data_IF_638931677222
#
_entry.id   IF_638931677222
#
_cell.length_a   1.000
_cell.length_b   1.000
_cell.length_c   1.000
_cell.angle_alpha   90.00
_cell.angle_beta   90.00
_cell.angle_gamma   90.00
#
_symmetry.space_group_name_H-M   'P 1'
#
loop_
_entity.id
_entity.type
_entity.pdbx_description
1 polymer ?
#
# COMPACT_ATOMS: atom_id res chain seq x y z
N UNK A 1 -22.45 18.15 -24.94
CA UNK A 1 -21.75 17.02 -23.58
C UNK A 1 -20.83 16.35 -24.39
N UNK A 2 -20.12 16.15 -25.66
CA UNK A 2 -19.23 15.68 -26.28
C UNK A 2 -18.17 16.43 -25.34
N UNK A 3 -18.33 18.10 -26.09
CA UNK A 3 -17.11 18.79 -25.78
C UNK A 3 -16.62 18.65 -24.08
N UNK A 4 -17.71 19.08 -23.47
CA UNK A 4 -17.14 19.14 -21.53
C UNK A 4 -16.57 17.49 -21.19
N UNK A 5 -16.52 16.84 -21.92
CA UNK A 5 -16.06 15.76 -21.43
C UNK A 5 -14.87 15.54 -21.79
N UNK A 6 -14.28 16.34 -22.94
CA UNK A 6 -12.94 15.99 -23.60
C UNK A 6 -12.33 17.17 -23.02
N UNK A 7 -13.08 18.12 -22.61
CA UNK A 7 -12.10 19.74 -22.16
C UNK A 7 -11.77 19.02 -20.29
N UNK A 8 -12.44 17.83 -19.64
CA UNK A 8 -12.58 17.63 -18.31
C UNK A 8 -12.22 16.53 -18.50
N UNK A 9 -11.64 15.86 -19.85
CA UNK A 9 -10.18 14.80 -19.76
C UNK A 9 -9.19 15.11 -20.29
N UNK A 10 -9.24 16.39 -20.81
CA UNK A 10 -7.59 16.89 -21.14
C UNK A 10 -7.48 17.75 -20.08
N UNK A 11 -8.17 18.45 -18.71
CA UNK A 11 -7.73 19.21 -17.80
C UNK A 11 -7.63 18.30 -16.64
N UNK A 12 -7.65 17.01 -16.54
CA UNK A 12 -7.36 15.95 -15.67
C UNK A 12 -5.78 15.31 -15.98
N UNK A 13 -5.94 15.25 -17.74
CA UNK A 13 -4.40 15.19 -17.89
C UNK A 13 -3.21 15.89 -17.66
N UNK A 14 -3.60 17.17 -17.56
CA UNK A 14 -2.86 18.45 -17.36
C UNK A 14 -2.48 18.66 -15.96
N UNK A 15 -3.09 18.07 -15.39
CA UNK A 15 -2.99 18.21 -13.77
C UNK A 15 -2.48 17.31 -13.34
N UNK A 16 -2.48 15.95 -14.23
CA UNK A 16 -1.78 14.85 -13.73
C UNK A 16 -0.33 14.82 -14.42
N UNK A 17 0.19 15.93 -15.07
CA UNK A 17 1.47 16.14 -15.74
C UNK A 17 2.21 16.96 -15.11
N UNK A 18 1.79 17.78 -13.90
CA UNK A 18 2.43 18.82 -13.15
C UNK A 18 2.98 18.80 -12.12
N UNK A 19 2.72 17.60 -11.31
CA UNK A 19 2.97 17.08 -10.53
C UNK A 19 4.49 16.31 -10.63
N UNK A 20 5.49 16.97 -10.12
CA UNK A 20 7.21 16.20 -9.61
C UNK A 20 6.58 15.22 -8.09
N UNK A 21 5.78 14.13 -8.66
CA UNK A 21 5.65 13.18 -7.61
C UNK A 21 7.27 12.70 -7.30
N UNK A 22 7.57 13.08 -6.14
CA UNK A 22 8.69 11.91 -5.15
C UNK A 22 8.13 11.18 -4.23
N UNK A 23 8.05 9.91 -3.99
CA UNK A 23 7.42 9.08 -2.90
C UNK A 23 7.76 7.37 -3.28
N UNK A 24 8.48 6.71 -3.00
CA UNK A 24 8.32 5.74 -1.55
C UNK A 24 9.26 4.48 -2.26
N UNK A 25 9.46 4.03 -0.61
CA UNK A 25 10.02 2.36 -0.68
C UNK A 25 9.61 1.61 0.60
N UNK A 26 9.31 0.49 0.42
CA UNK A 26 9.41 -0.35 1.68
C UNK A 26 8.03 -0.73 2.42
N UNK A 27 6.98 -0.01 2.33
CA UNK A 27 5.78 -0.52 2.85
C UNK A 27 4.90 -0.24 1.38
N UNK A 28 4.76 -1.49 1.20
CA UNK A 28 3.57 -1.86 -0.11
C UNK A 28 2.09 -1.31 0.39
N UNK A 29 1.47 -0.54 0.21
CA UNK A 29 0.06 0.11 0.42
C UNK A 29 -0.58 -1.48 1.00
N UNK A 30 -1.05 -1.45 2.54
CA UNK A 30 -1.59 -2.36 3.18
C UNK A 30 -3.28 -2.26 2.97
N UNK A 31 -3.65 -3.49 1.87
CA UNK A 31 -5.21 -3.42 1.28
C UNK A 31 -5.85 -2.09 0.76
N UNK A 32 -6.09 -2.73 -0.30
CA UNK A 32 -6.60 -1.61 -0.83
C UNK A 32 -8.28 -1.95 -1.53
N UNK A 33 -8.90 -3.50 -0.59
CA UNK A 33 -9.86 -4.32 -1.29
C UNK A 33 -10.06 -4.81 -2.21
N UNK A 34 -11.20 -5.90 -3.00
CA UNK A 34 -10.39 -6.58 -4.07
C UNK A 34 -11.12 -5.77 -5.12
N UNK A 35 -10.62 -4.87 -5.60
CA UNK A 35 -10.54 -3.76 -6.35
C UNK A 35 -10.76 -4.40 -8.32
N UNK A 36 -10.49 -5.72 -8.08
CA UNK A 36 -10.22 -6.33 -9.56
C UNK A 36 -11.49 -6.87 -10.03
N UNK A 37 -12.83 -6.52 -9.33
CA UNK A 37 -14.20 -7.22 -9.94
C UNK A 37 -14.87 -6.13 -10.45
N UNK A 38 -14.57 -5.13 -11.06
CA UNK A 38 -14.79 -4.35 -11.63
C UNK A 38 -15.06 -4.78 -13.35
N UNK A 39 -15.62 -5.73 -13.00
CA UNK A 39 -16.16 -6.71 -14.74
C UNK A 39 -17.36 -6.18 -15.18
N UNK A 40 -17.63 -5.90 -16.23
CA UNK A 40 -18.91 -5.48 -17.07
C UNK A 40 -20.17 -6.37 -17.31
N UNK A 41 -19.73 -7.48 -16.10
CA UNK A 41 -20.51 -8.52 -16.11
C UNK A 41 -21.19 -8.23 -14.82
N UNK A 42 -21.18 -7.05 -13.65
CA UNK A 42 -21.84 -6.82 -12.91
C UNK A 42 -23.07 -7.40 -13.21
N UNK A 43 -23.65 -8.16 -13.77
CA UNK A 43 -25.15 -8.79 -13.43
C UNK A 43 -26.14 -7.64 -12.63
N UNK A 44 -27.10 -7.46 -13.37
CA UNK A 44 -28.26 -6.84 -12.82
C UNK A 44 -28.40 -6.73 -11.28
N UNK A 45 -27.49 -6.54 -10.39
CA UNK A 45 -27.85 -6.21 -8.87
C UNK A 45 -29.14 -6.84 -8.49
N UNK A 46 -28.47 -8.17 -8.22
CA UNK A 46 -29.85 -9.05 -7.86
C UNK A 46 -30.16 -8.59 -6.31
N UNK A 47 -31.40 -7.75 -6.09
CA UNK A 47 -31.73 -7.35 -5.26
C UNK A 47 -31.66 -8.17 -3.78
N UNK A 48 -31.65 -9.60 -4.00
CA UNK A 48 -31.09 -10.67 -3.31
C UNK A 48 -30.25 -10.95 -2.24
N UNK A 49 -29.27 -10.74 -2.88
CA UNK A 49 -27.73 -10.44 -2.36
C UNK A 49 -26.98 -9.43 -2.29
N UNK A 50 -27.37 -8.94 -0.93
CA UNK A 50 -27.14 -7.72 -0.58
C UNK A 50 -25.57 -7.69 0.57
N UNK A 51 -25.01 -9.01 0.77
CA UNK A 51 -23.56 -8.71 1.03
C UNK A 51 -22.78 -9.55 -0.03
N UNK A 52 -21.25 -9.08 0.19
CA UNK A 52 -20.41 -9.13 -0.45
C UNK A 52 -19.07 -9.61 0.53
N UNK A 53 -18.21 -10.46 0.29
CA UNK A 53 -17.25 -10.91 1.66
C UNK A 53 -15.87 -11.28 0.39
N UNK A 54 -15.02 -10.85 0.63
CA UNK A 54 -13.87 -10.61 -0.50
C UNK A 54 -12.79 -10.88 0.84
N UNK A 55 -11.79 -12.23 0.31
CA UNK A 55 -10.70 -12.33 1.13
C UNK A 55 -9.78 -12.12 0.27
N UNK A 56 -8.60 -11.80 0.68
CA UNK A 56 -7.06 -11.34 -0.43
C UNK A 56 -5.72 -12.20 0.31
N UNK A 57 -5.36 -12.78 -0.16
CA UNK A 57 -3.55 -13.12 0.32
C UNK A 57 -2.98 -12.50 -0.34
N UNK A 58 -2.07 -11.47 0.01
CA UNK A 58 -0.62 -11.17 -0.22
C UNK A 58 0.49 -11.14 0.23
N UNK A 59 1.43 -11.00 -0.85
CA UNK A 59 2.58 -11.62 -0.47
C UNK A 59 3.59 -11.09 -0.95
N UNK A 60 4.47 -10.66 -0.28
CA UNK A 60 6.24 -10.34 -1.19
C UNK A 60 7.19 -10.63 -0.26
N UNK A 61 8.22 -10.34 -1.08
CA UNK A 61 9.82 -10.70 -0.32
C UNK A 61 10.37 -9.34 -1.02
N UNK A 62 10.91 -8.39 -0.31
CA UNK A 62 12.06 -7.32 -0.29
C UNK A 62 13.10 -7.20 0.58
N UNK A 63 14.47 -6.96 -0.46
CA UNK A 63 15.46 -7.13 -0.37
C UNK A 63 16.65 -6.65 -1.37
N UNK A 64 16.05 -6.01 -2.15
CA UNK A 64 16.66 -5.32 -2.88
C UNK A 64 16.98 -3.42 -2.61
N UNK A 65 18.20 -2.66 -1.92
CA UNK A 65 18.06 -1.98 -1.48
C UNK A 65 18.40 -0.85 -2.88
N UNK A 66 17.51 0.33 -2.38
CA UNK A 66 17.53 1.35 -3.60
C UNK A 66 18.01 2.75 -2.75
N UNK A 67 18.55 3.89 -3.09
CA UNK A 67 19.07 4.91 -2.67
C UNK A 67 18.55 5.90 -4.09
N UNK A 68 17.74 6.81 -4.30
CA UNK A 68 16.93 6.91 -5.49
C UNK A 68 16.19 6.13 -6.26
N UNK A 69 17.03 5.87 -7.75
CA UNK A 69 16.72 5.20 -8.41
C UNK A 69 17.59 4.32 -8.28
N UNK A 70 18.83 4.01 -7.76
CA UNK A 70 19.88 3.66 -8.09
C UNK A 70 20.29 2.29 -6.87
N UNK A 71 20.06 1.23 -7.28
CA UNK A 71 19.90 -0.02 -6.75
C UNK A 71 21.53 -0.53 -5.79
N UNK A 72 21.91 -0.62 -4.68
CA UNK A 72 22.67 -1.01 -3.52
C UNK A 72 22.78 -2.63 -4.18
N UNK A 73 23.75 -3.09 -5.07
CA UNK A 73 24.13 -3.60 -5.18
C UNK A 73 25.27 -4.66 -4.14
N UNK A 74 25.75 -3.84 -3.96
CA UNK A 74 26.61 -4.35 -2.84
C UNK A 74 26.11 -4.64 -1.60
N UNK A 75 24.86 -4.53 -0.97
CA UNK A 75 23.95 -5.21 0.11
C UNK A 75 23.75 -6.55 0.25
N UNK A 76 23.49 -7.02 -0.69
CA UNK A 76 23.41 -8.14 -1.31
C UNK A 76 24.64 -9.18 -1.53
N UNK A 77 25.42 -8.52 -2.08
CA UNK A 77 26.70 -8.95 -2.84
C UNK A 77 28.12 -9.63 -1.25
N UNK A 78 27.48 -8.67 -0.14
CA UNK A 78 27.71 -8.51 0.94
C UNK A 78 27.34 -9.02 2.23
N UNK A 79 26.24 -10.16 1.75
CA UNK A 79 24.96 -10.62 2.90
C UNK A 79 24.67 -9.32 3.70
N UNK A 80 24.51 -8.32 3.86
CA UNK A 80 24.39 -6.84 4.52
C UNK A 80 22.96 -6.39 4.23
N UNK A 81 22.10 -6.76 2.86
CA UNK A 81 21.10 -6.64 3.09
C UNK A 81 19.72 -6.96 3.92
N UNK A 82 18.73 -5.94 4.20
CA UNK A 82 17.94 -6.28 4.83
C UNK A 82 16.51 -7.23 3.94
N UNK A 83 16.05 -8.27 4.66
CA UNK A 83 15.27 -9.26 4.36
C UNK A 83 13.72 -9.19 4.41
N UNK A 84 12.58 -8.50 4.03
CA UNK A 84 11.17 -8.54 4.97
C UNK A 84 10.40 -9.46 3.97
N UNK A 85 10.01 -10.25 4.28
CA UNK A 85 8.61 -11.29 4.17
C UNK A 85 7.98 -10.89 5.07
N UNK A 86 6.52 -10.64 4.06
CA UNK A 86 5.45 -9.84 4.40
C UNK A 86 4.27 -10.49 3.91
N UNK A 87 3.26 -10.93 4.88
CA UNK A 87 2.08 -11.61 4.23
C UNK A 87 0.67 -11.23 4.74
N UNK A 88 -0.04 -11.00 4.33
CA UNK A 88 -1.13 -10.27 4.19
C UNK A 88 -2.60 -11.09 4.50
N UNK A 89 -3.58 -11.08 5.22
CA UNK A 89 -4.95 -12.10 4.61
C UNK A 89 -5.77 -10.84 4.79
N UNK A 90 -6.29 -9.80 3.92
CA UNK A 90 -7.35 -8.97 4.22
C UNK A 90 -9.02 -9.63 3.94
N UNK A 91 -9.61 -9.42 4.85
CA UNK A 91 -10.90 -9.81 4.95
C UNK A 91 -12.07 -8.30 4.97
N UNK A 92 -12.51 -8.52 3.80
CA UNK A 92 -13.18 -7.05 2.96
C UNK A 92 -14.73 -7.62 3.29
N UNK A 93 -15.62 -7.60 4.18
CA UNK A 93 -17.07 -7.53 4.00
C UNK A 93 -17.59 -6.33 3.72
N UNK A 94 -18.48 -6.42 2.81
CA UNK A 94 -19.32 -5.27 1.91
C UNK A 94 -20.71 -5.28 2.19
N UNK A 95 -21.69 -4.51 2.53
CA UNK A 95 -22.66 -4.21 2.76
C UNK A 95 -23.37 -3.16 1.45
N UNK A 96 -24.54 -3.62 -0.54
CA UNK A 96 -24.96 -3.49 -0.54
C UNK A 96 -26.31 -2.66 -0.21
N UNK A 97 -26.61 -1.49 0.45
CA UNK A 97 -27.41 -1.16 1.01
C UNK A 97 -28.93 -0.37 0.18
N UNK A 98 -28.19 -0.06 -1.64
CA UNK A 98 -28.80 -0.26 -2.23
C UNK A 98 -28.19 -0.44 -3.55
N UNK A 99 -28.66 -0.08 -5.01
CA UNK A 99 -28.02 0.38 -6.37
C UNK A 99 -26.74 1.11 -6.49
N UNK A 100 -27.12 2.11 -4.97
CA UNK A 100 -26.04 3.92 -5.42
C UNK A 100 -24.90 3.57 -4.18
N UNK A 101 -25.21 2.76 -3.02
CA UNK A 101 -24.54 3.01 -1.90
C UNK A 101 -24.07 1.36 -1.23
N UNK A 102 -22.96 1.65 -1.13
CA UNK A 102 -22.45 0.30 -0.26
C UNK A 102 -21.35 0.99 1.01
N UNK A 103 -21.79 -0.24 2.18
CA UNK A 103 -20.79 0.20 3.05
C UNK A 103 -19.67 -1.04 3.54
N UNK A 104 -18.41 -0.51 3.49
CA UNK A 104 -17.48 -1.85 3.91
C UNK A 104 -16.46 -1.87 4.87
N UNK A 105 -16.49 -3.02 5.81
CA UNK A 105 -15.18 -3.27 6.88
C UNK A 105 -14.25 -4.01 6.64
N UNK A 106 -13.26 -3.29 6.37
CA UNK A 106 -11.96 -4.39 5.60
C UNK A 106 -11.27 -4.69 7.19
N UNK A 107 -10.12 -5.75 7.29
CA UNK A 107 -9.87 -6.39 8.61
C UNK A 107 -8.39 -7.43 7.98
N UNK A 108 -7.64 -6.31 8.44
CA UNK A 108 -5.70 -7.02 7.38
C UNK A 108 -5.11 -8.12 8.64
N UNK A 109 -4.69 -9.28 8.74
CA UNK A 109 -4.29 -9.99 9.35
C UNK A 109 -2.88 -10.08 8.86
N UNK A 110 -2.00 -9.72 9.50
CA UNK A 110 -0.58 -9.84 9.11
C UNK A 110 0.79 -10.64 9.74
N UNK A 111 1.43 -11.53 8.87
CA UNK A 111 2.32 -12.42 9.37
C UNK A 111 3.68 -11.79 8.80
N UNK A 112 4.20 -10.88 9.27
CA UNK A 112 5.80 -10.67 9.11
C UNK A 112 7.14 -11.28 9.87
N UNK A 113 8.08 -11.19 8.36
CA UNK A 113 9.52 -11.48 9.17
C UNK A 113 10.62 -10.63 8.55
N UNK A 114 11.34 -10.15 9.44
CA UNK A 114 12.60 -9.47 8.89
C UNK A 114 13.87 -9.73 9.72
N UNK A 115 14.57 -10.16 8.37
CA UNK A 115 16.31 -10.49 8.57
C UNK A 115 17.28 -9.30 8.66
N UNK A 116 17.95 -8.83 9.81
CA UNK A 116 18.95 -8.18 9.33
C UNK A 116 20.45 -8.58 10.22
N UNK A 117 21.47 -7.91 9.81
CA UNK A 117 22.94 -7.65 10.65
C UNK A 117 22.66 -6.81 11.74
N UNK A 118 22.72 -5.54 11.23
CA UNK A 118 22.85 -4.05 12.00
C UNK A 118 21.62 -3.72 12.53
N UNK A 119 20.34 -4.36 12.90
CA UNK A 119 20.15 -4.30 14.14
C UNK A 119 20.02 -5.06 15.13
N UNK A 120 20.82 -5.73 14.88
CA UNK A 120 21.51 -6.80 15.94
C UNK A 120 22.87 -7.16 16.08
N UNK A 121 23.62 -7.52 16.35
CA UNK A 121 24.98 -7.61 16.96
C UNK A 121 25.91 -7.05 15.90
N UNK A 122 25.20 -6.78 14.56
CA UNK A 122 26.05 -6.83 13.33
C UNK A 122 27.18 -7.65 12.65
N UNK A 123 26.48 -8.47 12.71
CA UNK A 123 27.90 -9.62 12.55
C UNK A 123 26.79 -10.93 12.29
N UNK A 124 25.43 -11.48 13.13
CA UNK A 124 25.02 -12.56 12.47
C UNK A 124 23.68 -11.90 12.32
N UNK A 125 23.06 -12.89 11.25
CA UNK A 125 21.72 -12.74 10.78
C UNK A 125 20.75 -13.00 11.79
N UNK A 126 19.62 -12.29 12.33
CA UNK A 126 18.91 -12.69 13.64
C UNK A 126 17.66 -12.20 12.32
N UNK A 127 16.50 -13.03 13.34
CA UNK A 127 15.11 -12.65 12.35
C UNK A 127 14.31 -11.96 13.55
N UNK A 128 13.39 -10.99 13.21
CA UNK A 128 12.42 -10.33 14.29
C UNK A 128 10.95 -10.51 13.46
N UNK A 129 10.04 -10.91 14.07
CA UNK A 129 8.59 -11.51 13.60
C UNK A 129 7.60 -10.11 13.96
N UNK A 130 6.29 -10.26 13.53
CA UNK A 130 5.02 -9.75 14.13
C UNK A 130 4.10 -10.67 13.22
N UNK A 131 3.12 -10.74 14.19
CA UNK A 131 2.26 -11.00 13.76
C UNK A 131 0.93 -10.66 14.50
N UNK A 132 -0.63 -10.53 13.69
CA UNK A 132 -1.46 -10.04 14.39
C UNK A 132 -2.78 -9.38 13.49
N UNK A 133 -3.93 -8.52 14.19
CA UNK A 133 -4.82 -7.78 13.54
C UNK A 133 -3.71 -6.30 13.08
N UNK A 134 -4.42 -5.84 12.04
CA UNK A 134 -3.63 -4.57 11.85
C UNK A 134 -4.60 -3.49 11.60
N UNK A 135 -4.40 -2.59 10.72
CA UNK A 135 -5.21 -1.53 10.74
C UNK A 135 -6.85 -1.30 10.83
N UNK A 136 -7.89 -2.08 10.92
CA UNK A 136 -9.27 -1.90 10.27
C UNK A 136 -9.52 -0.54 9.66
N UNK A 137 -9.93 -0.83 8.43
CA UNK A 137 -10.56 -0.01 7.75
C UNK A 137 -12.20 0.02 7.57
N UNK A 138 -12.94 1.14 7.89
CA UNK A 138 -14.68 1.29 7.64
C UNK A 138 -14.82 2.33 6.55
N UNK A 139 -15.60 1.86 5.08
CA UNK A 139 -15.30 2.98 4.01
C UNK A 139 -16.80 2.76 3.55
N UNK A 140 -17.59 4.24 3.28
CA UNK A 140 -18.38 4.22 2.31
C UNK A 140 -18.43 4.15 0.88
N UNK A 141 -19.42 3.83 0.20
CA UNK A 141 -18.58 3.80 -1.52
C UNK A 141 -20.12 4.21 -1.97
N UNK A 142 -20.37 4.99 -2.69
CA UNK A 142 -21.38 5.75 -3.90
C UNK A 142 -20.98 5.40 -5.22
N UNK A 143 -21.65 4.98 -6.26
CA UNK A 143 -22.27 4.74 -7.53
C UNK A 143 -22.27 6.28 -7.98
N UNK A 144 -21.48 6.85 -8.92
CA UNK A 144 -21.78 8.37 -9.84
C UNK A 144 -22.82 8.20 -10.82
N UNK A 145 -23.10 7.31 -11.74
CA UNK A 145 -24.08 6.81 -12.61
C UNK A 145 -24.75 5.43 -12.40
N UNK A 146 -26.19 5.34 -13.00
CA UNK A 146 -26.40 4.34 -12.70
C UNK A 146 -25.94 3.19 -13.17
N UNK A 147 -25.35 2.42 -13.13
CA UNK A 147 -24.58 0.79 -12.68
C UNK A 147 -25.68 0.01 -13.44
N UNK A 148 -27.02 0.11 -13.82
CA UNK A 148 -27.40 -1.00 -15.08
C UNK A 148 -27.62 -0.16 -16.32
N UNK A 149 -27.47 1.15 -16.84
CA UNK A 149 -27.81 2.01 -17.56
C UNK A 149 -26.43 1.95 -18.50
N UNK A 150 -25.45 2.20 -17.65
CA UNK A 150 -24.13 2.93 -17.98
C UNK A 150 -22.95 2.28 -18.39
N UNK A 151 -22.40 2.69 -19.58
CA UNK A 151 -21.25 2.11 -20.53
C UNK A 151 -20.14 1.89 -19.49
N UNK A 152 -19.64 2.85 -18.67
CA UNK A 152 -18.67 3.35 -17.52
C UNK A 152 -19.40 3.85 -16.36
N UNK A 153 -18.47 4.04 -14.96
CA UNK A 153 -18.57 4.00 -14.36
C UNK A 153 -18.39 5.09 -12.92
N UNK A 154 -18.04 5.48 -12.07
CA UNK A 154 -17.34 6.09 -11.13
C UNK A 154 -18.05 5.85 -9.61
N UNK A 155 -17.17 5.08 -9.13
CA UNK A 155 -17.20 4.64 -7.27
C UNK A 155 -16.32 5.63 -6.59
N UNK A 156 -17.08 6.56 -5.60
CA UNK A 156 -16.55 7.46 -5.03
C UNK A 156 -16.39 6.45 -3.17
N UNK A 157 -15.28 6.49 -3.04
CA UNK A 157 -15.55 6.26 -1.56
C UNK A 157 -14.52 7.19 -0.58
N UNK A 158 -15.35 7.25 0.55
CA UNK A 158 -15.02 7.45 1.91
C UNK A 158 -14.68 6.72 2.82
N UNK A 159 -13.72 6.78 3.94
CA UNK A 159 -13.55 5.88 5.15
C UNK A 159 -12.63 6.32 6.30
N UNK A 160 -12.57 5.38 6.95
CA UNK A 160 -11.54 5.57 8.37
C UNK A 160 -10.91 4.57 8.74
N UNK A 161 -9.33 4.54 8.81
CA UNK A 161 -8.49 3.76 9.05
C UNK A 161 -8.31 3.84 10.73
N UNK A 162 -8.50 2.64 11.33
CA UNK A 162 -9.02 2.83 12.80
C UNK A 162 -7.17 2.03 12.87
N UNK A 163 -6.32 2.79 14.27
CA UNK A 163 -5.22 2.63 14.46
C UNK A 163 -5.40 1.48 15.93
N UNK A 164 -6.36 -0.10 15.06
CA UNK A 164 -6.09 -1.24 15.56
C UNK A 164 -5.54 -2.40 15.50
N UNK A 165 -4.35 -2.17 14.74
CA UNK A 165 -2.77 -2.89 15.03
C UNK A 165 -1.93 -2.12 15.48
N UNK A 166 -1.29 -3.47 16.24
CA UNK A 166 -0.18 -2.79 17.41
C UNK A 166 0.60 -2.30 16.77
N UNK A 167 0.92 -1.03 16.98
CA UNK A 167 2.09 -0.09 16.33
C UNK A 167 3.67 0.06 16.95
N UNK A 168 3.32 -0.75 18.35
CA UNK A 168 4.37 -0.82 19.37
C UNK A 168 4.71 -2.42 19.11
N UNK A 169 4.55 -2.95 18.32
CA UNK A 169 4.59 -4.46 18.67
C UNK A 169 6.77 -4.42 18.53
N UNK A 170 6.72 -6.18 19.30
CA UNK A 170 8.01 -6.42 20.31
C UNK A 170 8.48 -7.18 19.43
N UNK A 171 10.00 -7.44 19.70
CA UNK A 171 10.63 -9.07 19.29
C UNK A 171 11.96 -8.61 19.80
N UNK A 172 12.53 -9.80 19.86
CA UNK A 172 13.88 -9.62 20.66
C UNK A 172 15.15 -9.13 19.66
N UNK A 173 16.11 -8.49 20.24
CA UNK A 173 16.93 -8.10 19.62
C UNK A 173 18.89 -8.63 20.04
N UNK A 174 19.30 -9.84 19.29
CA UNK A 174 20.63 -9.28 19.79
C UNK A 174 21.66 -8.67 19.92
N UNK A 175 22.01 -7.80 20.77
CA UNK A 175 22.77 -7.00 20.66
C UNK A 175 24.72 -7.25 20.69
N UNK A 176 24.77 -8.76 21.45
CA UNK A 176 25.93 -9.41 21.28
C UNK A 176 26.08 -10.84 21.75
N UNK A 177 26.88 -11.40 21.74
CA UNK A 177 26.82 -12.86 22.27
C UNK A 177 25.56 -13.67 23.55
N UNK A 178 25.95 -12.41 24.62
CA UNK A 178 25.33 -12.59 25.61
C UNK A 178 24.00 -11.60 26.30
N UNK A 179 24.13 -10.79 25.15
CA UNK A 179 22.66 -9.49 25.30
C UNK A 179 21.48 -9.79 24.34
N UNK A 180 20.41 -10.06 24.88
CA UNK A 180 19.48 -10.11 24.34
C UNK A 180 18.30 -8.61 24.77
N UNK A 181 17.69 -7.87 24.33
CA UNK A 181 17.01 -6.68 24.64
C UNK A 181 15.04 -6.92 23.67
N UNK A 182 14.46 -6.79 24.31
CA UNK A 182 13.20 -6.57 23.49
C UNK A 182 12.57 -4.99 22.89
N UNK A 183 12.65 -4.84 22.18
CA UNK A 183 12.43 -3.42 21.70
C UNK A 183 11.26 -3.75 20.42
N UNK A 184 10.99 -2.51 20.24
CA UNK A 184 9.98 -2.13 19.07
C UNK A 184 10.86 -2.74 17.39
N UNK A 185 9.87 -3.48 16.85
CA UNK A 185 10.50 -4.36 15.59
C UNK A 185 10.24 -3.19 14.90
N UNK A 186 11.44 -3.02 14.04
CA UNK A 186 10.83 -2.14 12.75
C UNK A 186 9.52 -1.48 12.01
N UNK A 187 9.77 -0.47 11.43
CA UNK A 187 8.71 -0.05 11.08
C UNK A 187 7.59 -0.50 10.22
N UNK A 188 8.33 -1.04 9.02
CA UNK A 188 8.31 -1.92 7.90
C UNK A 188 7.37 -3.35 8.05
N UNK A 189 7.45 -3.72 9.72
CA UNK A 189 7.05 -4.92 10.15
C UNK A 189 5.62 -4.98 11.10
N UNK A 190 5.68 -3.39 11.63
CA UNK A 190 4.62 -3.26 12.74
C UNK A 190 3.23 -3.66 11.91
N UNK A 191 2.30 -3.74 12.87
CA UNK A 191 0.80 -4.21 12.51
C UNK A 191 0.55 -3.13 12.44
N UNK A 192 0.69 -2.00 12.76
CA UNK A 192 -0.07 -0.59 12.73
C UNK A 192 1.01 0.60 12.19
N UNK A 193 0.12 1.78 12.24
CA UNK A 193 0.98 2.72 12.17
C UNK A 193 0.59 3.89 13.60
N UNK A 194 -0.36 3.14 13.99
CA UNK A 194 -0.94 4.15 15.12
C UNK A 194 -2.19 5.55 15.04
N UNK A 195 -1.68 5.83 13.83
CA UNK A 195 -2.56 6.84 13.30
C UNK A 195 -3.82 6.22 12.81
N UNK A 196 -4.84 6.79 13.36
CA UNK A 196 -6.25 7.25 12.55
C UNK A 196 -6.47 8.08 11.91
N UNK A 197 -6.83 7.64 10.87
CA UNK A 197 -7.08 8.19 9.49
C UNK A 197 -7.80 8.17 8.39
N UNK A 198 -8.45 9.08 7.25
CA UNK A 198 -9.27 9.22 6.40
C UNK A 198 -8.35 8.76 5.19
N UNK A 199 -9.27 7.32 4.60
CA UNK A 199 -9.10 7.11 3.01
C UNK A 199 -10.46 7.76 2.22
N UNK A 200 -10.22 8.03 1.11
CA UNK A 200 -10.23 8.41 -0.32
C UNK A 200 -10.31 7.43 -1.51
N UNK A 201 -11.28 7.18 -1.76
CA UNK A 201 -11.01 5.79 -3.15
C UNK A 201 -11.98 6.26 -4.29
N UNK A 202 -11.58 6.57 -5.43
CA UNK A 202 -11.60 6.48 -6.57
C UNK A 202 -11.64 5.28 -7.63
N UNK A 203 -12.74 4.76 -8.05
CA UNK A 203 -13.20 3.31 -8.69
C UNK A 203 -13.52 3.91 -10.31
N UNK A 204 -13.08 3.24 -10.82
CA UNK A 204 -13.38 3.83 -12.15
C UNK A 204 -13.26 2.54 -13.66
N UNK A 205 -14.69 2.37 -14.00
CA UNK A 205 -14.15 1.63 -15.18
C UNK A 205 -15.34 2.11 -16.44
N UNK A 206 -14.89 1.46 -17.95
CA UNK A 206 -14.87 2.17 -19.02
C UNK A 206 -15.46 0.64 -20.18
N UNK A 207 -16.69 0.40 -20.48
CA UNK A 207 -16.51 -0.36 -21.65
C UNK A 207 -16.10 0.22 -22.90
N UNK A 208 -15.02 -0.53 -23.35
CA UNK A 208 -14.84 -0.21 -25.20
C UNK A 208 -15.18 -0.92 -26.25
N UNK A 209 -15.59 -1.92 -25.39
CA UNK A 209 -16.29 -3.37 -26.67
C UNK A 209 -17.07 -4.45 -25.74
N UNK A 210 -18.01 -5.20 -25.92
CA UNK A 210 -18.11 -6.16 -25.55
C UNK A 210 -17.35 -7.13 -24.64
N UNK A 211 -15.86 -7.04 -25.33
CA UNK A 211 -14.80 -7.87 -24.47
C UNK A 211 -13.88 -7.13 -23.52
N UNK A 212 -13.81 -6.12 -24.41
CA UNK A 212 -12.41 -4.59 -23.17
C UNK A 212 -13.00 -3.83 -22.78
N UNK A 213 -12.56 -3.61 -21.61
CA UNK A 213 -12.81 -2.48 -20.59
C UNK A 213 -11.64 -1.74 -19.59
N UNK A 214 -11.72 -0.47 -20.11
CA UNK A 214 -10.45 -0.22 -19.08
C UNK A 214 -11.27 0.08 -17.84
N UNK A 215 -9.71 0.07 -17.27
CA UNK A 215 -10.14 0.57 -15.34
C UNK A 215 -8.99 1.89 -14.83
N UNK A 216 -9.91 1.71 -13.62
CA UNK A 216 -8.29 3.33 -13.35
C UNK A 216 -9.48 3.10 -11.24
N UNK A 217 -8.40 2.74 -10.40
CA UNK A 217 -8.60 3.32 -9.31
C UNK A 217 -7.37 4.33 -8.60
N UNK A 218 -7.99 5.43 -8.08
CA UNK A 218 -7.17 6.05 -6.99
C UNK A 218 -7.83 5.40 -5.76
N UNK A 219 -6.48 5.57 -4.69
CA UNK A 219 -6.64 5.47 -3.45
C UNK A 219 -5.28 6.31 -2.59
N UNK A 220 -6.26 7.10 -1.43
CA UNK A 220 -5.55 8.02 -0.83
C UNK A 220 -5.52 8.01 0.98
N UNK A 221 -4.84 7.61 1.57
CA UNK A 221 -4.93 8.05 3.11
C UNK A 221 -3.91 9.16 3.68
N UNK A 222 -4.86 9.84 4.37
CA UNK A 222 -4.72 10.72 5.03
C UNK A 222 -4.12 10.62 6.23
N UNK A 223 -3.01 10.98 7.16
CA UNK A 223 -2.72 10.48 8.56
C UNK A 223 -2.47 11.53 9.31
N UNK A 224 -3.73 12.69 9.90
CA UNK A 224 -3.27 13.65 10.42
C UNK A 224 -2.28 13.68 11.73
N UNK A 225 -1.74 12.48 12.19
CA UNK A 225 -0.98 12.23 13.16
C UNK A 225 0.62 11.62 12.49
N UNK A 226 1.75 12.87 13.13
CA UNK A 226 2.79 13.12 12.52
C UNK A 226 3.64 11.74 13.01
N UNK A 227 3.26 11.50 14.37
CA UNK A 227 4.36 10.48 14.73
C UNK A 227 3.46 9.44 16.10
N UNK A 228 3.98 8.44 16.21
CA UNK A 228 3.32 7.09 16.87
C UNK A 228 3.77 7.46 18.45
N UNK A 229 5.07 7.81 18.54
CA UNK A 229 5.91 7.87 20.16
C UNK A 229 6.59 6.58 20.08
N UNK A 230 6.75 5.93 19.05
CA UNK A 230 7.42 4.64 18.66
C UNK A 230 8.99 5.02 18.77
N UNK A 231 9.89 4.32 19.48
CA UNK A 231 11.19 4.57 19.47
C UNK A 231 11.77 3.64 18.11
N UNK A 232 12.88 4.39 17.67
CA UNK A 232 13.39 3.36 16.21
C UNK A 232 14.33 2.65 17.45
N UNK A 233 14.85 2.79 18.56
CA UNK A 233 16.26 2.16 18.71
C UNK A 233 16.03 0.80 19.05
N UNK A 234 15.08 0.23 19.30
CA UNK A 234 15.07 -1.06 18.97
C UNK A 234 15.29 -1.91 19.99
N UNK A 235 14.70 -1.18 21.57
CA UNK A 235 15.27 -1.52 22.80
C UNK A 235 16.53 -1.39 23.47
N UNK A 236 17.15 -0.22 22.86
CA UNK A 236 18.56 0.50 23.07
C UNK A 236 17.94 1.82 23.57
N UNK A 237 18.65 3.17 23.31
CA UNK A 237 18.59 4.07 23.55
C UNK A 237 19.49 5.00 22.27
N UNK A 238 18.33 5.83 21.89
CA UNK A 238 18.41 6.79 20.76
C UNK A 238 19.45 7.75 20.30
N UNK A 239 19.96 7.49 19.50
CA UNK A 239 20.98 7.77 19.57
C UNK A 239 21.32 9.75 19.42
N UNK A 240 21.88 10.64 19.41
CA UNK A 240 21.78 12.18 19.64
C UNK A 240 21.89 12.47 18.49
N UNK A 241 22.51 12.49 17.07
CA UNK A 241 21.97 12.11 15.42
C UNK A 241 20.31 11.97 15.59
N UNK A 242 20.06 11.03 15.77
CA UNK A 242 18.68 10.82 15.02
C UNK A 242 17.94 11.64 16.02
N UNK A 243 17.80 12.07 17.24
CA UNK A 243 16.97 12.82 18.01
C UNK A 243 16.92 14.07 17.14
N UNK A 244 18.31 14.40 16.78
CA UNK A 244 18.74 15.73 16.18
C UNK A 244 18.02 16.10 14.98
N UNK A 245 17.73 14.66 14.00
CA UNK A 245 17.44 14.81 12.86
C UNK A 245 15.78 14.60 12.79
N UNK A 246 15.16 14.40 14.00
CA UNK A 246 13.92 14.21 14.22
C UNK A 246 13.36 12.82 13.62
N UNK A 247 14.30 11.64 13.63
CA UNK A 247 14.52 10.12 12.92
C UNK A 247 14.03 8.84 14.06
N UNK A 248 14.11 9.46 15.53
CA UNK A 248 14.15 8.66 16.37
C UNK A 248 12.97 8.05 17.04
N UNK A 249 12.09 8.71 16.67
CA UNK A 249 10.34 8.04 16.67
C UNK A 249 10.05 7.80 14.95
N UNK A 250 8.99 6.96 15.07
CA UNK A 250 8.41 6.39 13.48
C UNK A 250 7.15 7.33 13.35
N UNK A 251 7.28 7.74 12.35
CA UNK A 251 6.11 8.53 11.72
C UNK A 251 4.75 7.73 11.16
N UNK A 252 3.72 8.89 11.15
CA UNK A 252 2.49 8.08 10.93
C UNK A 252 1.82 9.02 9.00
N UNK A 253 3.05 8.25 8.23
CA UNK A 253 2.83 8.63 6.79
C UNK A 253 1.49 8.58 6.18
N UNK A 254 0.96 9.39 5.46
CA UNK A 254 -0.02 9.60 4.19
C UNK A 254 0.45 8.36 3.38
N UNK A 255 0.04 7.91 2.71
CA UNK A 255 -0.28 6.85 1.95
C UNK A 255 -1.10 7.11 0.37
N UNK A 256 -0.26 6.88 -1.00
CA UNK A 256 -1.55 6.58 -2.48
C UNK A 256 -1.27 5.51 -3.16
N UNK A 257 -2.11 5.19 -4.24
CA UNK A 257 -2.21 4.51 -5.07
C UNK A 257 -2.76 4.65 -6.30
N UNK A 258 -1.82 4.62 -7.54
CA UNK A 258 -2.87 4.73 -8.52
C UNK A 258 -2.69 3.85 -9.15
N UNK A 259 -3.66 2.79 -9.68
CA UNK A 259 -3.96 1.98 -10.95
C UNK A 259 -4.61 2.24 -11.78
N UNK A 260 -3.98 1.69 -13.66
CA UNK A 260 -5.33 1.58 -14.71
C UNK A 260 -4.43 1.26 -15.31
N UNK A 261 -5.04 0.45 -16.45
CA UNK A 261 -5.19 -1.00 -17.79
C UNK A 261 -6.41 -1.52 -17.90
N UNK A 262 -6.26 -2.38 -18.68
CA UNK A 262 -7.72 -2.88 -19.29
C UNK A 262 -7.78 -4.25 -18.82
N UNK A 263 -9.08 -4.72 -19.18
CA UNK A 263 -9.48 -6.00 -19.18
C UNK A 263 -10.07 -6.64 -20.58
N UNK A 264 -9.19 -7.78 -21.00
CA UNK A 264 -10.44 -8.76 -21.33
C UNK A 264 -10.87 -10.06 -21.19
N UNK A 265 -12.12 -10.20 -21.51
CA UNK A 265 -13.33 -10.66 -20.99
C UNK A 265 -13.58 -11.94 -21.91
N UNK A 266 -13.20 -12.99 -21.66
CA UNK A 266 -13.98 -13.68 -22.58
C UNK A 266 -15.08 -14.88 -21.75
N UNK A 267 -16.14 -15.37 -21.86
CA UNK A 267 -16.90 -15.65 -20.99
C UNK A 267 -16.43 -15.73 -19.68
N UNK A 268 -15.98 -16.49 -18.79
CA UNK A 268 -16.19 -16.39 -17.56
C UNK A 268 -14.48 -16.19 -17.07
N UNK A 269 -13.78 -16.06 -18.15
CA UNK A 269 -12.23 -15.45 -18.28
C UNK A 269 -11.95 -13.98 -18.12
N UNK A 270 -11.56 -13.25 -17.34
CA UNK A 270 -11.00 -12.27 -17.28
C UNK A 270 -9.33 -11.67 -17.39
N UNK A 271 -8.53 -11.31 -18.51
CA UNK A 271 -7.42 -11.01 -17.77
C UNK A 271 -7.22 -10.00 -18.28
N UNK A 272 -6.25 -9.26 -17.54
CA UNK A 272 -6.83 -8.00 -16.94
C UNK A 272 -4.30 -7.66 -17.26
N UNK A 273 -4.21 -6.46 -17.77
CA UNK A 273 -3.24 -5.81 -18.07
C UNK A 273 -2.81 -4.58 -17.38
N UNK A 274 -2.13 -4.05 -16.11
CA UNK A 274 -2.17 -2.51 -15.97
C UNK A 274 -0.84 -1.81 -15.44
N UNK A 275 -0.96 -0.85 -14.94
CA UNK A 275 0.22 -0.22 -14.07
C UNK A 275 -0.93 0.42 -13.00
N UNK A 276 0.59 0.13 -11.45
CA UNK A 276 0.49 0.67 -10.43
C UNK A 276 1.26 0.90 -9.57
N UNK A 277 1.06 1.96 -9.39
CA UNK A 277 1.58 3.19 -8.73
C UNK A 277 1.58 2.90 -6.93
N UNK A 278 2.36 2.29 -6.43
CA UNK A 278 2.21 2.84 -4.78
C UNK A 278 3.26 3.62 -3.94
N UNK A 279 2.70 4.26 -3.32
CA UNK A 279 3.46 6.13 -2.48
C UNK A 279 3.03 6.13 -1.43
N UNK A 280 4.40 6.47 -0.71
CA UNK A 280 4.72 6.93 0.69
C UNK A 280 4.80 7.88 0.51
N UNK A 281 4.52 9.48 0.53
CA UNK A 281 5.02 10.58 0.18
C UNK A 281 6.14 10.84 1.35
N UNK A 282 7.09 12.21 1.07
CA UNK A 282 8.12 12.66 2.14
C UNK A 282 7.30 13.84 2.80
N UNK A 283 6.28 13.98 2.27
CA UNK A 283 5.39 14.79 3.03
C UNK A 283 3.78 14.88 2.79
N UNK A 284 3.67 15.08 4.21
CA UNK A 284 1.93 14.40 4.39
C UNK A 284 1.16 15.82 4.27
N UNK A 285 -0.11 15.48 3.93
CA UNK A 285 -1.22 17.02 3.79
C UNK A 285 -1.36 17.68 4.72
N UNK A 286 -1.53 16.73 5.48
CA UNK A 286 -2.16 17.10 7.15
C UNK A 286 -0.99 16.68 8.51
N UNK A 287 -0.93 17.02 9.55
CA UNK A 287 -0.23 16.71 10.41
C UNK A 287 0.93 16.76 11.06
N UNK A 288 1.78 17.23 9.66
CA UNK A 288 3.43 17.12 9.65
C UNK A 288 4.47 16.17 9.16
N UNK A 289 5.35 15.86 8.87
CA UNK A 289 6.02 14.66 8.50
C UNK A 289 7.65 14.53 8.81
N UNK A 290 7.49 14.86 9.79
CA UNK A 290 8.80 14.26 11.34
C UNK A 290 8.72 12.94 11.63
N UNK A 291 10.03 12.30 11.78
CA UNK A 291 9.60 10.93 11.90
C UNK A 291 10.43 10.26 11.40
N UNK A 292 10.73 8.91 11.76
CA UNK A 292 11.26 7.90 10.64
C UNK A 292 10.39 7.55 10.03
N UNK A 293 10.60 8.04 8.26
CA UNK A 293 10.10 7.10 7.39
C UNK A 293 11.02 6.90 5.71
N UNK A 294 10.76 5.67 5.35
CA UNK A 294 11.38 5.39 4.67
C UNK A 294 10.91 5.92 2.94
N UNK A 295 10.18 7.41 2.39
CA UNK A 295 9.76 8.05 1.22
C UNK A 295 9.96 7.57 -0.24
N UNK A 296 8.83 7.23 -1.04
CA UNK A 296 9.75 6.96 -2.18
C UNK A 296 8.49 6.16 -3.08
N UNK A 297 8.80 5.64 -4.03
CA UNK A 297 7.36 4.76 -5.01
C UNK A 297 8.11 3.59 -5.83
N UNK A 298 6.91 2.69 -5.71
CA UNK A 298 6.56 1.02 -7.25
C UNK A 298 5.90 1.92 -8.09
N UNK A 299 6.67 2.02 -9.21
CA UNK A 299 6.03 1.67 -10.23
C UNK A 299 5.79 0.21 -10.64
N UNK A 300 4.80 -0.60 -11.03
CA UNK A 300 5.17 -1.74 -11.30
C UNK A 300 3.89 -2.14 -12.62
N UNK A 301 4.54 -2.96 -13.57
CA UNK A 301 3.56 -3.34 -14.57
C UNK A 301 2.66 -4.03 -13.74
N UNK A 302 1.25 -4.61 -13.80
CA UNK A 302 0.21 -5.51 -12.71
C UNK A 302 -0.87 -6.19 -14.27
N UNK A 303 -0.20 -7.72 -14.56
CA UNK A 303 -1.11 -8.96 -15.14
C UNK A 303 -2.40 -9.20 -13.81
N UNK A 304 -2.84 -9.79 -14.75
CA UNK A 304 -3.88 -10.17 -13.46
C UNK A 304 -4.99 -10.92 -14.45
N UNK A 305 -5.62 -11.86 -13.68
CA UNK A 305 -6.47 -12.77 -14.42
C UNK A 305 -7.58 -13.34 -13.13
N UNK A 306 -8.59 -12.92 -13.78
CA UNK A 306 -9.74 -13.65 -12.59
C UNK A 306 -11.13 -14.71 -13.55
N UNK A 307 -11.35 -15.39 -12.77
CA UNK A 307 -12.26 -16.72 -12.92
C UNK A 307 -13.58 -16.46 -12.17
N UNK A 308 -14.35 -16.01 -13.51
CA UNK A 308 -16.27 -16.07 -13.12
C UNK A 308 -16.56 -17.06 -12.87
N UNK A 309 -17.07 -17.89 -11.58
CA UNK A 309 -18.15 -18.60 -11.04
C UNK A 309 -19.48 -17.76 -10.69
N UNK A 310 -20.61 -18.67 -11.08
CA UNK A 310 -22.06 -17.96 -10.62
C UNK A 310 -22.06 -17.01 -9.57
N UNK A 311 -20.85 -17.30 -8.26
CA UNK A 311 -21.04 -16.38 -6.82
C UNK A 311 -19.98 -16.42 -6.86
N UNK A 312 -18.73 -16.60 -7.20
CA UNK A 312 -17.69 -16.63 -6.79
C UNK A 312 -16.82 -16.37 -8.17
N UNK A 313 -15.84 -14.77 -7.90
CA UNK A 313 -14.70 -14.84 -8.51
C UNK A 313 -13.59 -15.03 -7.85
N UNK A 314 -12.76 -15.72 -8.58
CA UNK A 314 -11.27 -16.31 -8.07
C UNK A 314 -10.58 -15.48 -8.82
N UNK A 315 -9.35 -14.74 -7.51
CA UNK A 315 -8.60 -13.98 -8.68
C UNK A 315 -6.94 -13.62 -8.74
N UNK A 316 -6.17 -13.74 -9.35
CA UNK A 316 -4.73 -13.20 -9.25
C UNK A 316 -4.37 -11.91 -9.84
N UNK A 317 -3.49 -11.34 -8.93
CA UNK A 317 -2.74 -10.37 -9.74
C UNK A 317 -0.98 -10.39 -9.49
N UNK A 318 0.10 -10.19 -10.08
CA UNK A 318 1.45 -9.85 -9.92
C UNK A 318 2.19 -8.67 -9.96
N UNK A 319 1.47 -7.52 -9.56
CA UNK A 319 2.32 -6.73 -9.95
C UNK A 319 4.02 -6.85 -9.76
N UNK A 320 4.65 -6.41 -11.08
CA UNK A 320 5.74 -7.20 -11.02
C UNK A 320 6.96 -5.29 -11.32
N UNK A 321 7.53 -4.97 -10.31
CA UNK A 321 8.22 -3.72 -10.15
C UNK A 321 9.29 -3.33 -11.78
N UNK A 322 9.00 -2.18 -12.29
CA UNK A 322 9.59 -1.97 -13.33
C UNK A 322 10.59 -0.41 -12.84
N UNK A 323 10.00 0.32 -11.89
CA UNK A 323 11.00 1.55 -11.24
C UNK A 323 10.79 1.38 -9.59
N UNK A 324 11.66 1.93 -8.78
CA UNK A 324 12.01 1.68 -7.54
C UNK A 324 12.37 3.04 -7.21
N UNK A 325 11.78 3.99 -6.40
CA UNK A 325 12.62 5.17 -5.78
C UNK A 325 13.01 5.19 -4.60
N UNK A 326 13.74 5.34 -4.03
CA UNK A 326 14.05 5.92 -2.12
C UNK A 326 14.15 7.25 -2.47
N UNK A 327 13.53 7.96 -2.07
CA UNK A 327 13.40 9.53 -1.96
C UNK A 327 14.13 9.58 -0.98
N UNK A 328 14.87 11.43 -0.40
CA UNK A 328 15.09 11.62 0.59
C UNK A 328 13.82 12.18 1.63
N UNK A 329 13.75 11.67 2.66
CA UNK A 329 12.73 11.52 4.01
C UNK A 329 13.19 12.95 4.23
N UNK A 330 12.74 13.59 5.12
CA UNK A 330 12.64 15.28 6.13
C UNK A 330 13.87 15.05 7.12
N UNK A 331 13.72 13.89 7.27
CA UNK A 331 15.18 13.62 8.44
C UNK A 331 16.67 13.62 7.77
N UNK A 332 16.48 12.77 6.08
CA UNK A 332 17.51 13.13 5.40
C UNK A 332 17.87 14.08 5.07
N UNK A 333 16.56 15.32 5.13
CA UNK A 333 17.35 16.80 4.11
C UNK A 333 17.58 17.55 5.46
N UNK A 334 17.16 17.36 6.78
CA UNK A 334 17.51 17.94 7.79
C UNK A 334 19.22 17.16 8.07
N UNK A 335 19.43 16.29 7.72
CA UNK A 335 20.83 15.91 8.19
C UNK A 335 22.10 16.36 6.82
N UNK A 336 21.46 16.20 6.00
CA UNK A 336 22.02 17.40 4.59
C UNK A 336 22.37 18.02 4.80
N UNK A 337 21.26 19.44 5.40
CA UNK A 337 21.56 20.74 5.94
C UNK A 337 22.01 21.02 6.70
N UNK A 338 22.55 19.73 8.05
CA UNK A 338 22.99 20.22 9.19
C UNK A 338 24.84 19.97 9.00
N UNK A 339 24.96 19.39 7.75
CA UNK A 339 26.46 19.01 7.58
C UNK A 339 27.31 19.15 6.10
N UNK A 340 26.12 19.79 5.34
CA UNK A 340 26.57 20.71 4.12
C UNK A 340 26.74 19.03 3.26
N UNK A 341 26.89 17.69 3.46
CA UNK A 341 26.53 16.73 2.67
C UNK A 341 25.28 16.06 2.07
N UNK A 342 25.11 15.83 1.01
CA UNK A 342 24.24 15.56 0.41
C UNK A 342 23.77 13.72 1.16
N UNK A 343 22.57 13.64 2.07
CA UNK A 343 22.77 12.65 2.85
C UNK A 343 21.12 12.33 2.27
N UNK A 344 20.97 10.51 1.90
CA UNK A 344 19.92 9.89 1.97
C UNK A 344 19.78 8.49 2.21
N UNK A 345 18.80 8.18 2.80
CA UNK A 345 19.00 6.49 3.14
C UNK A 345 18.55 5.28 2.22
N UNK A 346 19.20 4.46 2.53
CA UNK A 346 18.04 3.10 1.36
C UNK A 346 17.32 2.72 1.88
N UNK A 347 16.07 2.18 1.31
CA UNK A 347 15.20 0.75 2.16
C UNK A 347 15.66 -0.33 0.65
N UNK A 348 15.25 -1.09 1.51
CA UNK A 348 14.53 -2.55 0.69
C UNK A 348 13.49 -2.62 -0.44
N UNK A 349 13.12 -2.95 -1.39
CA UNK A 349 12.07 -2.82 -2.06
C UNK A 349 11.85 -4.46 -2.45
N UNK A 350 10.55 -4.43 -3.15
CA UNK A 350 10.23 -6.09 -3.61
C UNK A 350 10.36 -6.14 -4.93
N UNK A 351 10.65 -7.40 -5.78
CA UNK A 351 10.16 -7.38 -7.15
C UNK A 351 9.46 -7.52 -8.04
N UNK A 352 8.18 -8.06 -7.20
CA UNK A 352 6.84 -8.15 -7.24
C UNK A 352 6.41 -8.72 -5.91
N UNK A 353 4.95 -8.46 -5.79
CA UNK A 353 3.98 -8.84 -5.02
C UNK A 353 2.33 -9.86 -5.54
N UNK A 354 2.68 -10.91 -4.86
CA UNK A 354 1.30 -11.72 -5.48
C UNK A 354 0.19 -11.80 -4.65
N UNK A 355 -1.27 -11.18 -5.48
CA UNK A 355 -2.20 -11.04 -4.48
C UNK A 355 -2.86 -12.52 -5.58
N UNK A 356 -3.83 -13.23 -4.81
CA UNK A 356 -4.70 -14.42 -4.88
C UNK A 356 -6.00 -14.41 -3.75
N UNK A 357 -6.95 -13.86 -4.12
CA UNK A 357 -8.07 -13.90 -3.35
C UNK A 357 -9.20 -14.44 -4.41
N UNK A 358 -10.54 -14.38 -3.38
CA UNK A 358 -11.85 -14.66 -4.39
C UNK A 358 -12.65 -13.71 -3.46
N UNK A 359 -13.71 -13.23 -4.32
CA UNK A 359 -15.03 -12.66 -3.93
C UNK A 359 -16.75 -13.58 -3.60
N UNK A 360 -16.97 -13.63 -2.75
CA UNK A 360 -18.26 -14.28 -2.82
C UNK A 360 -19.49 -12.88 -2.76
N UNK A 361 -20.94 -12.97 -2.64
CA UNK A 361 -22.11 -12.75 -2.72
C UNK A 361 -22.93 -13.64 -2.29
N UNK A 362 -23.60 -13.13 -1.49
CA UNK A 362 -25.06 -13.79 -0.45
C UNK A 362 -25.87 -12.93 -0.12
#
# INVERSE_FOLDING_TARGET
MKQCISILISGIMIVAFSCKVNAQGCVAIRSTGGICTMDHHSEQMDTAQKWEFNLNNRYFKSFRHFVGTKQQKQRVENGSEVINHSYTLDLTLTRHLNKWWSVSVDAPILANSRSSLYEHDGKNRFLTHSFGLGDVRVSAYRWIFDPAKSKGNIQVGLGLKLATGDYKYQDFFHKNDSTVVLGPVDQSIQLGDGGTGFTTEINAFYSLSQSVSAYGNFYYLVSPREQNGTSTARGGTSSATSIKIGSNVMSVPDQYMIRAGVNYTEKNLTLSLGFRDECLPVHDLVGGSKGFRRPGFILSAEPGITYNFKKINIYAYVPVAIERNRTQSVADKIQTKLTGVYTQGDAAFADYTVNVGFTTKF
#
